data_IF_992501345642
#
_entry.id   IF_992501345642
#
_cell.length_a   1.000
_cell.length_b   1.000
_cell.length_c   1.000
_cell.angle_alpha   90.00
_cell.angle_beta   90.00
_cell.angle_gamma   90.00
#
_symmetry.space_group_name_H-M   'P 1'
#
loop_
_entity.id
_entity.type
_entity.pdbx_description
1 polymer ?
#
# COMPACT_ATOMS: atom_id res chain seq x y z
N UNK A 1 50.25 -8.87 -1.72
CA UNK A 1 49.52 -8.08 -1.73
C UNK A 1 48.03 -7.85 -2.09
N UNK A 2 47.79 -7.44 -3.43
CA UNK A 2 46.92 -7.13 -4.44
C UNK A 2 45.80 -8.60 -3.57
N UNK A 3 45.69 -9.40 -4.07
CA UNK A 3 44.97 -11.17 -3.52
C UNK A 3 44.58 -10.57 -2.36
N UNK A 4 45.26 -10.60 -0.88
CA UNK A 4 44.64 -10.12 -0.04
C UNK A 4 43.77 -9.03 0.33
N UNK A 5 43.63 -8.34 0.33
CA UNK A 5 43.11 -6.88 0.11
C UNK A 5 41.44 -7.05 -0.89
N UNK A 6 41.61 -8.06 -2.05
CA UNK A 6 41.01 -8.75 -2.87
C UNK A 6 39.65 -9.15 -2.27
N UNK A 7 40.32 -10.35 -1.13
CA UNK A 7 39.46 -11.30 -0.45
C UNK A 7 38.85 -10.52 1.28
N UNK A 8 39.38 -9.79 1.18
CA UNK A 8 38.95 -8.56 2.98
C UNK A 8 37.79 -7.64 2.24
N UNK A 9 38.05 -7.21 0.57
CA UNK A 9 36.73 -6.55 0.22
C UNK A 9 35.47 -7.40 -0.19
N UNK A 10 35.77 -8.30 -0.62
CA UNK A 10 34.72 -9.38 -1.60
C UNK A 10 33.58 -10.03 0.02
N UNK A 11 34.86 -10.22 1.52
CA UNK A 11 33.95 -10.95 2.29
C UNK A 11 33.62 -9.78 3.49
N UNK A 12 33.81 -8.77 3.10
CA UNK A 12 33.52 -7.41 3.91
C UNK A 12 32.02 -7.10 2.87
N UNK A 13 31.98 -7.04 1.41
CA UNK A 13 30.51 -7.22 0.56
C UNK A 13 29.68 -8.02 0.99
N UNK A 14 30.28 -9.48 1.15
CA UNK A 14 29.09 -10.60 1.56
C UNK A 14 28.44 -10.31 3.06
N UNK A 15 30.19 -9.61 4.14
CA UNK A 15 28.94 -9.55 5.34
C UNK A 15 27.56 -7.78 4.96
N UNK A 16 28.43 -7.38 4.10
CA UNK A 16 27.27 -5.93 4.18
C UNK A 16 26.10 -6.25 3.71
N UNK A 17 25.88 -7.11 2.76
CA UNK A 17 24.62 -7.82 1.76
C UNK A 17 24.15 -8.43 2.44
N UNK A 18 24.56 -9.45 3.91
CA UNK A 18 24.19 -10.40 4.82
C UNK A 18 23.05 -9.31 6.06
N UNK A 19 24.15 -8.28 6.03
CA UNK A 19 23.53 -7.00 6.78
C UNK A 19 22.07 -6.44 6.17
N UNK A 20 22.32 -5.95 5.14
CA UNK A 20 20.82 -5.19 4.56
C UNK A 20 20.08 -6.27 3.88
N UNK A 21 20.16 -7.52 4.21
CA UNK A 21 19.13 -8.56 3.82
C UNK A 21 18.49 -8.70 4.95
N UNK A 22 19.16 -8.76 6.13
CA UNK A 22 18.44 -8.88 7.78
C UNK A 22 18.06 -10.37 7.55
N UNK A 23 16.62 -10.49 8.07
CA UNK A 23 15.72 -11.98 7.98
C UNK A 23 14.89 -12.35 6.47
N UNK A 24 15.41 -12.07 5.35
CA UNK A 24 15.52 -12.44 4.30
C UNK A 24 16.32 -13.07 3.65
N UNK A 25 14.95 -14.49 3.06
CA UNK A 25 15.99 -16.04 2.23
C UNK A 25 16.77 -15.56 1.47
N UNK A 26 18.25 -15.99 1.33
CA UNK A 26 18.67 -16.00 0.24
C UNK A 26 19.16 -17.07 -0.30
N UNK A 27 19.14 -17.17 -2.01
CA UNK A 27 19.44 -18.36 -2.84
C UNK A 27 21.14 -18.53 -2.95
N UNK A 28 21.61 -19.53 -2.87
CA UNK A 28 22.97 -19.85 -3.14
C UNK A 28 22.92 -20.60 -4.39
N UNK A 29 23.46 -20.26 -5.36
CA UNK A 29 23.51 -20.85 -6.68
C UNK A 29 24.90 -20.44 -7.22
N UNK A 30 25.14 -21.70 -8.16
CA UNK A 30 26.71 -21.59 -8.88
C UNK A 30 27.75 -20.82 -7.76
N UNK A 31 27.59 -20.39 -6.47
CA UNK A 31 28.87 -19.82 -5.71
C UNK A 31 27.99 -18.32 -5.49
N UNK A 32 27.45 -17.60 -6.10
CA UNK A 32 26.50 -17.10 -5.83
C UNK A 32 25.61 -17.02 -4.63
N UNK A 33 26.10 -15.73 -3.77
CA UNK A 33 24.51 -15.75 -2.46
C UNK A 33 23.81 -14.44 -2.89
N UNK A 34 22.52 -14.56 -3.20
CA UNK A 34 22.11 -13.09 -4.32
C UNK A 34 20.30 -13.48 -2.70
N UNK A 35 19.91 -12.17 -2.32
CA UNK A 35 18.83 -11.61 -2.14
C UNK A 35 17.64 -11.78 -3.12
N UNK A 36 17.31 -13.48 -3.07
CA UNK A 36 16.27 -14.21 -4.22
C UNK A 36 15.76 -15.12 -3.44
N UNK A 37 14.47 -15.78 -3.95
CA UNK A 37 13.84 -16.51 -3.30
C UNK A 37 12.46 -16.99 -4.21
N UNK A 38 12.47 -18.35 -4.44
CA UNK A 38 11.66 -19.02 -5.22
C UNK A 38 10.03 -18.91 -4.36
N UNK A 39 9.23 -18.12 -4.54
CA UNK A 39 7.46 -18.17 -3.89
C UNK A 39 7.06 -18.88 -4.18
N UNK A 40 6.96 -19.48 -5.75
CA UNK A 40 6.96 -20.65 -6.48
C UNK A 40 7.42 -21.02 -7.35
N UNK A 41 7.14 -22.19 -8.02
CA UNK A 41 8.25 -23.02 -8.81
C UNK A 41 8.95 -22.01 -10.06
N UNK A 42 7.55 -21.11 -10.28
CA UNK A 42 7.86 -20.30 -11.94
C UNK A 42 7.57 -18.64 -10.91
N UNK A 43 7.57 -18.41 -9.91
CA UNK A 43 7.52 -16.80 -9.23
C UNK A 43 8.64 -16.41 -8.77
N UNK A 44 9.49 -15.62 -9.08
CA UNK A 44 10.96 -15.22 -8.06
C UNK A 44 10.68 -13.95 -7.35
N UNK A 45 10.82 -13.72 -6.45
CA UNK A 45 11.05 -12.54 -5.79
C UNK A 45 12.40 -11.87 -5.34
N UNK A 46 12.95 -11.21 -5.69
CA UNK A 46 14.31 -10.50 -5.41
C UNK A 46 14.40 -9.14 -5.19
N UNK A 47 15.87 -8.66 -4.48
CA UNK A 47 16.10 -7.17 -4.34
C UNK A 47 16.71 -6.69 -5.40
N UNK A 48 17.01 -5.56 -5.50
CA UNK A 48 17.02 -4.87 -6.95
C UNK A 48 18.54 -5.33 -7.33
N UNK A 49 18.57 -5.54 -8.54
CA UNK A 49 19.92 -5.66 -9.15
C UNK A 49 21.04 -4.39 -9.77
N UNK A 50 21.70 -4.44 -9.34
CA UNK A 50 22.98 -3.39 -9.09
C UNK A 50 23.86 -3.32 -9.88
N UNK A 51 24.27 -2.38 -10.73
CA UNK A 51 25.66 -1.95 -11.61
C UNK A 51 26.74 -1.58 -10.67
N UNK A 52 26.47 -0.28 -9.89
CA UNK A 52 27.37 0.85 -9.35
C UNK A 52 27.86 -0.12 -8.39
N UNK A 53 28.52 1.26 -7.12
CA UNK A 53 28.51 0.76 -5.64
C UNK A 53 28.01 0.60 -5.06
N UNK A 54 26.72 1.03 -5.17
CA UNK A 54 24.96 -0.20 -4.81
C UNK A 54 25.24 -1.57 -4.60
N UNK A 55 25.85 -2.34 -5.68
CA UNK A 55 26.57 -3.69 -5.96
C UNK A 55 27.18 -3.99 -4.18
N UNK A 56 27.59 -3.20 -3.74
CA UNK A 56 28.59 -3.80 -2.56
C UNK A 56 27.67 -3.89 -1.52
N UNK A 57 26.35 -3.59 -1.34
CA UNK A 57 25.22 -4.24 -0.59
C UNK A 57 24.10 -4.67 -0.82
N UNK A 58 23.39 -4.56 -1.93
CA UNK A 58 22.60 -5.23 -2.94
C UNK A 58 23.29 -6.84 -4.09
N UNK A 59 22.12 -6.82 -4.59
CA UNK A 59 22.66 -8.30 -5.53
C UNK A 59 23.18 -7.51 -7.16
N UNK A 60 24.52 -7.79 -6.91
CA UNK A 60 25.69 -7.54 -8.51
C UNK A 60 24.70 -8.32 -9.81
N UNK A 61 24.13 -7.00 -10.53
CA UNK A 61 23.25 -7.18 -11.69
C UNK A 61 24.04 -8.54 -12.72
N UNK A 62 24.97 -8.39 -12.81
CA UNK A 62 26.19 -9.72 -13.55
C UNK A 62 25.58 -11.10 -12.72
N UNK A 63 26.13 -11.27 -11.50
CA UNK A 63 25.73 -12.23 -10.58
C UNK A 63 24.22 -12.57 -10.44
N UNK A 64 23.20 -11.65 -10.63
CA UNK A 64 21.64 -12.32 -11.18
C UNK A 64 21.37 -12.87 -12.10
N UNK A 65 22.32 -11.70 -13.23
CA UNK A 65 22.03 -12.38 -15.17
C UNK A 65 22.35 -14.16 -14.71
N UNK A 66 23.80 -13.91 -14.70
CA UNK A 66 24.20 -15.14 -14.60
C UNK A 66 23.74 -16.66 -13.99
N UNK A 67 23.38 -16.12 -12.71
CA UNK A 67 22.25 -17.38 -12.16
C UNK A 67 21.23 -17.38 -13.15
N UNK A 68 20.57 -16.35 -13.23
CA UNK A 68 19.07 -16.80 -14.08
C UNK A 68 19.43 -17.31 -15.32
N UNK A 69 20.24 -17.04 -16.02
CA UNK A 69 21.06 -17.65 -17.53
C UNK A 69 21.26 -19.27 -17.53
N UNK A 70 22.16 -19.54 -16.46
CA UNK A 70 22.36 -21.11 -15.72
C UNK A 70 21.49 -21.91 -15.34
N UNK A 71 19.96 -21.50 -14.67
CA UNK A 71 19.13 -21.92 -14.30
C UNK A 71 17.82 -22.09 -15.09
N UNK A 72 17.57 -20.95 -15.78
CA UNK A 72 16.49 -20.99 -16.57
C UNK A 72 16.98 -20.31 -18.10
N UNK A 73 18.14 -20.19 -18.54
CA UNK A 73 18.37 -19.79 -20.00
C UNK A 73 17.46 -18.95 -20.59
N UNK A 74 16.57 -18.92 -21.72
CA UNK A 74 15.67 -18.28 -21.95
C UNK A 74 14.56 -18.16 -21.71
N UNK A 75 14.22 -18.49 -20.60
CA UNK A 75 12.75 -19.31 -20.39
C UNK A 75 12.70 -18.25 -18.44
N UNK A 76 13.29 -16.85 -18.84
CA UNK A 76 12.46 -15.53 -17.37
C UNK A 76 12.77 -14.58 -18.06
N UNK A 77 11.89 -13.56 -17.54
CA UNK A 77 11.21 -12.59 -17.66
C UNK A 77 11.57 -11.62 -16.34
N UNK A 78 12.23 -10.86 -16.54
CA UNK A 78 12.16 -9.94 -14.81
C UNK A 78 11.22 -8.56 -15.06
N UNK A 79 10.74 -8.25 -14.31
CA UNK A 79 9.83 -7.01 -13.67
C UNK A 79 10.07 -6.89 -12.44
N UNK A 80 10.51 -5.10 -13.10
CA UNK A 80 10.75 -4.13 -12.05
C UNK A 80 9.35 -3.46 -11.45
N UNK A 81 9.28 -3.35 -10.13
CA UNK A 81 8.66 -2.40 -9.69
C UNK A 81 9.12 -0.95 -9.13
N UNK A 82 10.20 -0.62 -9.29
CA UNK A 82 10.77 0.63 -8.81
C UNK A 82 10.51 1.71 -9.85
N UNK A 83 10.00 3.10 -9.47
CA UNK A 83 10.02 4.06 -10.10
C UNK A 83 10.86 5.11 -10.13
N UNK A 84 11.67 4.49 -9.05
CA UNK A 84 13.30 5.48 -8.64
C UNK A 84 14.23 4.76 -9.56
N UNK A 85 14.22 3.98 -9.61
CA UNK A 85 15.03 3.30 -10.24
C UNK A 85 15.42 2.50 -11.22
N UNK A 86 16.11 2.35 -12.57
CA UNK A 86 15.95 1.71 -14.09
C UNK A 86 17.06 1.10 -14.12
N UNK A 87 17.21 0.10 -15.21
CA UNK A 87 18.79 -0.28 -15.77
C UNK A 87 18.52 -0.77 -17.49
N UNK A 88 19.15 -0.81 -18.12
CA UNK A 88 19.62 -1.28 -19.56
C UNK A 88 18.55 -2.45 -19.51
N UNK A 89 17.57 -2.91 -20.08
CA UNK A 89 16.71 -3.76 -20.43
C UNK A 89 17.66 -5.29 -21.13
N UNK A 90 18.81 -4.73 -22.12
CA UNK A 90 19.68 -5.22 -22.19
C UNK A 90 20.50 -6.33 -21.13
N UNK A 91 20.62 -6.04 -20.05
CA UNK A 91 21.71 -6.47 -19.26
C UNK A 91 20.61 -8.05 -18.68
N UNK A 92 19.64 -7.84 -19.18
CA UNK A 92 18.34 -9.21 -19.05
C UNK A 92 17.62 -9.98 -20.57
N UNK A 93 18.70 -9.67 -21.43
CA UNK A 93 18.34 -9.84 -22.97
C UNK A 93 17.01 -9.33 -23.59
N UNK A 94 16.85 -8.11 -23.45
CA UNK A 94 15.54 -7.28 -23.36
C UNK A 94 14.60 -7.93 -22.80
N UNK A 95 14.61 -8.82 -22.14
CA UNK A 95 13.54 -9.61 -21.26
C UNK A 95 13.23 -9.06 -19.73
N UNK A 96 13.08 -7.62 -20.17
CA UNK A 96 12.58 -6.85 -18.88
C UNK A 96 10.90 -6.04 -19.18
N UNK A 97 10.45 -5.60 -18.11
CA UNK A 97 9.51 -5.17 -18.17
C UNK A 97 9.08 -4.34 -16.70
N UNK A 98 8.39 -2.84 -16.86
CA UNK A 98 8.33 -2.04 -15.77
C UNK A 98 7.22 -1.83 -15.64
N UNK A 99 6.39 -1.59 -14.06
CA UNK A 99 5.12 -1.79 -13.08
C UNK A 99 5.32 -0.57 -12.08
N UNK A 100 5.80 0.43 -12.71
CA UNK A 100 6.22 1.61 -11.32
C UNK A 100 5.39 2.10 -10.44
N UNK A 101 5.49 1.96 -8.97
CA UNK A 101 5.09 2.73 -8.23
C UNK A 101 6.15 3.48 -7.03
N UNK A 102 5.93 4.22 -6.39
CA UNK A 102 6.57 4.45 -4.96
C UNK A 102 6.77 3.27 -4.17
N UNK A 103 7.88 3.69 -3.50
CA UNK A 103 8.58 3.07 -2.21
C UNK A 103 7.97 3.22 -0.85
N UNK A 104 7.21 2.53 0.03
CA UNK A 104 6.55 1.51 0.52
C UNK A 104 5.15 2.61 0.26
N UNK A 105 4.58 2.20 -0.68
CA UNK A 105 3.44 2.88 -1.14
C UNK A 105 2.32 1.53 -1.73
N UNK A 106 1.17 2.15 -3.04
CA UNK A 106 0.13 1.05 -3.34
C UNK A 106 0.38 1.72 -4.22
N UNK A 107 -0.02 0.49 -5.33
CA UNK A 107 -0.17 0.84 -6.99
C UNK A 107 -1.71 0.90 -7.05
N UNK A 108 -2.02 1.73 -8.11
CA UNK A 108 -3.49 1.47 -8.85
C UNK A 108 -3.60 0.34 -8.51
N UNK A 109 -5.33 -0.18 -8.74
CA UNK A 109 -5.58 -1.21 -8.84
C UNK A 109 -5.82 -1.74 -10.44
N UNK A 110 -5.58 -1.16 -11.18
CA UNK A 110 -5.45 -1.14 -12.84
C UNK A 110 -3.98 -1.66 -13.22
N UNK A 111 -2.81 -1.20 -12.81
CA UNK A 111 -1.61 -1.76 -12.20
C UNK A 111 -1.63 -2.79 -12.10
N UNK A 112 -2.38 -3.34 -10.81
CA UNK A 112 -2.23 -4.75 -10.41
C UNK A 112 -2.74 -5.30 -11.40
N UNK A 113 -3.52 -4.98 -12.20
CA UNK A 113 -4.23 -5.71 -13.14
C UNK A 113 -3.24 -6.02 -14.42
N UNK A 114 -2.68 -5.01 -14.94
CA UNK A 114 -1.74 -4.73 -16.29
C UNK A 114 -0.74 -5.73 -15.95
N UNK A 115 -0.12 -5.97 -14.51
CA UNK A 115 0.56 -6.72 -13.97
C UNK A 115 0.38 -8.22 -14.46
N UNK A 116 -0.32 -8.33 -13.50
CA UNK A 116 -1.10 -9.78 -13.82
C UNK A 116 -1.14 -10.76 -14.78
N UNK A 117 -1.77 -9.77 -15.97
CA UNK A 117 -2.03 -10.53 -17.00
C UNK A 117 -0.51 -10.35 -17.55
N UNK A 118 0.09 -9.84 -17.76
CA UNK A 118 1.44 -9.69 -18.15
C UNK A 118 2.57 -11.16 -17.65
N UNK A 119 1.95 -11.24 -16.63
CA UNK A 119 3.04 -12.90 -15.87
C UNK A 119 2.16 -13.53 -16.36
N UNK A 120 0.71 -13.29 -16.52
CA UNK A 120 -0.22 -14.72 -16.72
C UNK A 120 0.47 -14.94 -18.59
N UNK A 121 0.31 -14.14 -18.84
CA UNK A 121 0.21 -14.14 -20.50
C UNK A 121 2.47 -14.85 -21.00
N UNK A 122 3.31 -14.16 -19.95
CA UNK A 122 4.59 -14.80 -19.98
C UNK A 122 4.19 -16.14 -19.12
N UNK A 123 3.99 -16.85 -18.80
CA UNK A 123 3.84 -17.86 -18.12
C UNK A 123 3.14 -19.25 -18.79
N UNK A 124 2.15 -18.20 -19.37
CA UNK A 124 1.52 -19.37 -20.48
C UNK A 124 2.27 -19.81 -21.65
N UNK A 125 2.89 -19.28 -22.32
CA UNK A 125 3.66 -19.21 -23.46
C UNK A 125 4.41 -20.54 -23.42
N UNK A 126 5.24 -20.75 -22.52
CA UNK A 126 6.09 -22.17 -21.98
C UNK A 126 5.76 -22.48 -20.83
N UNK A 127 5.84 -23.52 -20.35
CA UNK A 127 5.37 -24.54 -18.62
C UNK A 127 6.93 -24.19 -18.15
N UNK A 128 8.34 -24.00 -18.90
CA UNK A 128 9.50 -23.70 -18.02
C UNK A 128 9.48 -22.03 -17.70
N UNK A 129 8.95 -21.01 -18.63
CA UNK A 129 8.70 -19.61 -17.71
C UNK A 129 8.64 -19.40 -16.72
N UNK A 130 9.44 -18.31 -16.22
CA UNK A 130 9.70 -17.98 -14.82
C UNK A 130 9.45 -16.30 -14.61
N UNK A 131 8.72 -15.85 -13.76
CA UNK A 131 8.49 -14.23 -13.71
C UNK A 131 9.32 -14.21 -12.14
N UNK A 132 10.40 -13.31 -12.28
CA UNK A 132 11.73 -12.70 -11.71
C UNK A 132 10.96 -11.31 -11.57
N UNK A 133 10.61 -11.09 -10.31
CA UNK A 133 9.83 -9.74 -9.61
C UNK A 133 10.52 -9.19 -8.38
N UNK A 134 10.74 -8.19 -8.83
CA UNK A 134 11.79 -7.26 -7.84
C UNK A 134 10.92 -5.76 -7.59
N UNK A 135 11.75 -5.02 -6.81
CA UNK A 135 11.21 -4.03 -6.39
C UNK A 135 13.16 -3.21 -5.60
N UNK A 136 13.26 -2.24 -4.89
CA UNK A 136 14.38 -2.33 -4.16
C UNK A 136 14.86 -3.26 -3.29
N UNK A 137 13.71 -3.45 -2.19
CA UNK A 137 14.26 -4.50 -1.43
C UNK A 137 13.51 -5.45 -1.57
N UNK A 138 13.18 -6.25 -2.62
CA UNK A 138 11.96 -7.47 -2.31
C UNK A 138 11.27 -7.55 -1.31
N UNK A 139 10.50 -6.84 -1.11
CA UNK A 139 10.00 -7.22 0.14
C UNK A 139 8.39 -6.71 0.14
N UNK A 140 7.91 -5.31 0.50
CA UNK A 140 7.18 -4.44 0.84
C UNK A 140 6.41 -4.86 -1.08
N UNK A 141 6.55 -4.01 -1.55
CA UNK A 141 6.46 -3.88 -3.11
C UNK A 141 5.97 -4.42 -3.84
N UNK A 142 6.97 -6.01 -3.84
CA UNK A 142 7.41 -7.14 -4.64
C UNK A 142 6.47 -8.12 -3.60
N UNK A 143 6.29 -7.85 -2.66
CA UNK A 143 5.18 -9.14 -2.18
C UNK A 143 3.91 -8.75 -2.13
N UNK A 144 3.25 -7.58 -2.19
CA UNK A 144 2.04 -6.78 -3.06
C UNK A 144 2.05 -7.58 -4.00
N UNK A 145 2.46 -7.12 -5.14
CA UNK A 145 2.51 -7.69 -6.65
C UNK A 145 2.52 -9.01 -6.87
N UNK A 146 3.60 -10.02 -6.35
CA UNK A 146 3.58 -11.37 -6.25
C UNK A 146 2.54 -11.80 -5.64
N UNK A 147 1.59 -11.67 -4.37
CA UNK A 147 0.29 -12.32 -3.97
C UNK A 147 -0.86 -11.72 -4.42
N UNK A 148 -1.10 -10.44 -5.35
CA UNK A 148 -1.55 -10.04 -6.16
C UNK A 148 -2.21 -11.59 -7.13
N UNK A 149 -0.81 -11.57 -7.97
CA UNK A 149 -0.90 -12.43 -8.77
C UNK A 149 -1.44 -13.89 -8.18
N UNK A 150 -1.06 -14.64 -7.17
CA UNK A 150 -1.28 -15.77 -6.63
C UNK A 150 -3.00 -15.14 -6.11
N UNK A 151 -2.95 -14.67 -5.80
CA UNK A 151 -5.00 -14.75 -5.99
C UNK A 151 -5.77 -14.65 -6.87
N UNK A 152 -4.99 -14.02 -8.13
CA UNK A 152 -5.09 -13.80 -9.44
C UNK A 152 -5.45 -15.54 -9.83
N UNK A 153 -4.25 -16.19 -9.62
CA UNK A 153 -4.58 -17.62 -9.76
C UNK A 153 -5.52 -18.67 -8.84
N UNK A 154 -6.07 -17.09 -7.93
CA UNK A 154 -7.38 -18.59 -7.33
C UNK A 154 -7.01 -18.69 -5.68
N UNK A 155 -5.92 -18.06 -5.50
CA UNK A 155 -5.31 -18.59 -4.18
C UNK A 155 -6.08 -17.45 -2.83
N UNK A 156 -6.48 -17.56 -1.89
CA UNK A 156 -7.14 -16.19 -0.78
C UNK A 156 -6.10 -15.95 -0.48
N UNK A 157 -6.30 -14.00 -0.05
CA UNK A 157 -5.66 -13.17 -0.12
C UNK A 157 -4.99 -13.46 1.08
N UNK A 158 -5.16 -13.99 2.30
CA UNK A 158 -4.27 -14.26 3.62
C UNK A 158 -3.33 -15.31 3.42
N UNK A 159 -3.67 -16.27 3.00
CA UNK A 159 -3.06 -17.34 2.12
C UNK A 159 -1.98 -16.94 1.29
N UNK A 160 -2.09 -15.91 0.62
CA UNK A 160 -1.26 -15.38 -0.96
C UNK A 160 -0.01 -14.57 -0.03
N UNK A 161 -0.75 -13.87 1.48
CA UNK A 161 0.37 -12.78 1.98
C UNK A 161 1.36 -14.10 3.03
N UNK A 162 0.59 -14.82 3.31
CA UNK A 162 1.64 -15.67 4.43
C UNK A 162 2.62 -16.36 3.46
N UNK A 163 2.62 -17.31 2.69
CA UNK A 163 3.06 -18.14 1.74
C UNK A 163 4.25 -17.30 1.56
N UNK A 164 3.81 -15.91 0.73
CA UNK A 164 5.04 -14.87 0.02
C UNK A 164 6.20 -14.96 1.41
N UNK A 165 5.42 -14.23 2.91
CA UNK A 165 5.72 -14.19 4.14
C UNK A 165 6.95 -15.33 4.70
N UNK A 166 6.72 -16.58 4.64
CA UNK A 166 7.12 -17.53 4.89
C UNK A 166 8.13 -18.08 3.69
N UNK A 167 8.06 -17.54 2.23
CA UNK A 167 9.16 -18.08 1.46
C UNK A 167 9.91 -16.85 1.24
N UNK A 168 9.85 -16.19 1.50
CA UNK A 168 10.43 -14.35 1.43
C UNK A 168 11.42 -14.31 2.84
N UNK A 169 11.05 -14.63 3.74
CA UNK A 169 11.62 -14.66 5.25
C UNK A 169 11.66 -15.20 6.60
N UNK A 170 12.63 -15.37 6.92
CA UNK A 170 12.56 -16.32 8.05
C UNK A 170 11.50 -16.18 9.35
N UNK A 171 11.30 -14.71 9.44
CA UNK A 171 10.44 -14.35 10.64
C UNK A 171 8.75 -14.28 10.20
N UNK A 172 8.52 -14.72 8.86
CA UNK A 172 7.47 -14.60 8.14
C UNK A 172 6.79 -13.24 7.72
N UNK A 173 7.73 -12.28 8.23
CA UNK A 173 7.36 -10.91 7.97
C UNK A 173 7.33 -10.59 6.23
N UNK A 174 6.54 -11.08 5.72
CA UNK A 174 6.49 -10.35 3.84
C UNK A 174 5.68 -9.22 3.76
N UNK A 175 5.04 -9.47 3.35
CA UNK A 175 3.87 -7.50 3.56
C UNK A 175 3.76 -7.29 4.53
N UNK A 176 4.04 -6.17 4.66
CA UNK A 176 3.93 -5.98 6.73
C UNK A 176 3.10 -4.54 6.54
N UNK A 177 3.64 -3.99 5.68
CA UNK A 177 2.55 -2.46 5.72
C UNK A 177 0.83 -2.94 5.67
N UNK A 178 0.14 -2.45 6.76
CA UNK A 178 -0.93 -2.32 6.26
C UNK A 178 -1.65 -2.19 5.28
N UNK A 179 -1.34 -1.07 4.72
CA UNK A 179 -1.91 -0.83 3.36
C UNK A 179 -1.80 -1.15 1.83
N UNK A 180 -0.77 -2.15 2.48
CA UNK A 180 -0.19 -3.14 1.03
C UNK A 180 -1.01 -4.11 0.76
N UNK A 181 -1.83 -4.94 2.30
CA UNK A 181 -2.53 -6.10 2.95
C UNK A 181 -3.94 -5.78 2.42
N UNK A 182 -4.04 -4.65 2.69
CA UNK A 182 -5.71 -3.98 2.12
C UNK A 182 -5.81 -4.00 0.70
N UNK A 183 -4.60 -3.53 0.75
CA UNK A 183 -4.45 -3.60 -1.57
C UNK A 183 -5.16 -4.84 -2.11
N UNK A 184 -4.12 -6.01 -1.63
CA UNK A 184 -4.23 -7.34 -1.62
C UNK A 184 -5.43 -7.96 -1.53
N UNK A 185 -5.93 -7.54 -0.36
CA UNK A 185 -7.63 -7.50 -0.24
C UNK A 185 -8.89 -7.04 -0.86
N UNK A 186 -8.91 -5.60 -1.43
CA UNK A 186 -9.41 -4.90 -2.28
C UNK A 186 -9.16 -5.60 -3.70
N UNK A 187 -7.87 -5.84 -4.32
CA UNK A 187 -7.80 -7.15 -5.51
C UNK A 187 -8.66 -8.06 -5.38
N UNK A 188 -8.57 -8.98 -4.20
CA UNK A 188 -9.46 -10.06 -4.23
C UNK A 188 -11.25 -10.31 -4.28
N UNK A 189 -11.26 -8.64 -3.85
CA UNK A 189 -13.03 -8.17 -3.98
C UNK A 189 -13.47 -8.31 -5.14
N UNK A 190 -12.79 -7.63 -6.01
CA UNK A 190 -12.92 -7.21 -7.60
C UNK A 190 -12.33 -8.48 -8.68
N UNK A 191 -12.01 -9.44 -8.32
CA UNK A 191 -11.77 -10.76 -9.37
C UNK A 191 -13.25 -11.55 -9.31
N UNK A 192 -13.49 -11.69 -10.42
CA UNK A 192 -14.70 -13.13 -10.71
C UNK A 192 -14.03 -14.44 -11.53
N UNK A 193 -13.52 -15.33 -10.63
CA UNK A 193 -13.30 -16.60 -11.10
C UNK A 193 -14.43 -17.80 -12.01
N UNK A 194 -14.14 -17.89 -13.13
CA UNK A 194 -14.92 -18.50 -13.75
C UNK A 194 -15.31 -20.31 -13.49
N UNK A 195 -15.91 -20.72 -13.37
CA UNK A 195 -16.59 -22.35 -13.12
C UNK A 195 -15.84 -23.54 -13.35
N UNK A 196 -15.04 -23.36 -14.70
CA UNK A 196 -14.08 -23.90 -15.69
C UNK A 196 -12.63 -24.11 -15.24
N UNK A 197 -12.09 -22.59 -14.06
CA UNK A 197 -10.78 -22.71 -13.63
C UNK A 197 -10.09 -21.73 -14.79
N UNK A 198 -9.97 -21.39 -15.40
CA UNK A 198 -9.97 -20.36 -16.71
C UNK A 198 -9.36 -19.20 -15.38
N UNK A 199 -8.75 -18.24 -16.43
CA UNK A 199 -8.05 -16.67 -16.25
C UNK A 199 -9.42 -15.77 -15.42
N UNK A 200 -9.34 -15.27 -14.46
CA UNK A 200 -10.68 -14.46 -14.08
C UNK A 200 -10.61 -13.29 -14.56
N UNK A 201 -11.92 -12.79 -14.80
CA UNK A 201 -12.81 -11.52 -14.70
C UNK A 201 -12.12 -10.36 -13.73
N UNK A 202 -11.07 -9.53 -14.30
CA UNK A 202 -11.16 -8.31 -13.36
C UNK A 202 -12.46 -7.31 -13.61
N UNK A 203 -12.73 -7.22 -12.55
CA UNK A 203 -13.90 -5.87 -12.27
C UNK A 203 -13.31 -4.44 -12.05
N UNK A 204 -12.53 -3.83 -12.50
CA UNK A 204 -12.05 -2.62 -11.88
C UNK A 204 -13.34 -1.67 -11.83
N UNK A 205 -13.13 -1.42 -10.24
CA UNK A 205 -14.10 -0.35 -10.11
C UNK A 205 -14.61 0.87 -10.36
N UNK A 206 -15.54 1.09 -11.30
CA UNK A 206 -15.35 2.81 -11.52
C UNK A 206 -14.79 3.67 -10.38
N UNK A 207 -13.95 5.14 -10.36
CA UNK A 207 -14.11 6.21 -9.79
C UNK A 207 -15.40 6.18 -8.67
N UNK A 208 -15.07 5.89 -7.22
CA UNK A 208 -16.41 6.74 -6.48
C UNK A 208 -16.63 7.91 -6.22
N UNK A 209 -16.15 9.10 -6.30
CA UNK A 209 -16.00 10.28 -5.38
C UNK A 209 -16.29 10.03 -4.16
N UNK A 210 -15.77 10.36 -3.54
CA UNK A 210 -16.34 11.05 -1.75
C UNK A 210 -16.06 12.53 -1.19
N UNK A 211 -17.06 13.06 -0.72
CA UNK A 211 -16.77 14.16 -0.26
C UNK A 211 -16.14 13.78 1.44
N UNK A 212 -14.41 14.28 1.84
CA UNK A 212 -14.11 14.09 2.64
C UNK A 212 -14.49 15.57 3.23
N UNK A 213 -15.61 15.19 4.84
CA UNK A 213 -15.58 16.66 5.66
C UNK A 213 -15.32 16.49 7.31
N UNK A 214 -14.65 15.52 7.63
CA UNK A 214 -14.31 15.72 8.87
C UNK A 214 -13.24 14.42 9.15
N UNK A 215 -11.54 14.85 9.75
CA UNK A 215 -10.69 13.91 9.88
C UNK A 215 -11.19 14.28 11.85
N UNK A 216 -10.98 13.02 12.58
CA UNK A 216 -10.85 12.80 14.05
C UNK A 216 -9.81 11.61 14.53
N UNK A 217 -9.32 12.18 15.31
CA UNK A 217 -8.31 11.47 15.98
C UNK A 217 -8.30 10.89 17.61
N UNK A 218 -8.36 10.08 17.94
CA UNK A 218 -8.82 9.66 19.25
C UNK A 218 -7.62 9.19 19.94
N UNK A 219 -7.70 9.25 21.47
CA UNK A 219 -6.96 8.65 22.48
C UNK A 219 -5.64 9.06 21.87
N UNK A 220 -5.26 10.55 21.87
CA UNK A 220 -3.98 10.97 21.40
C UNK A 220 -3.12 11.63 22.83
N UNK A 221 -2.20 11.17 22.53
CA UNK A 221 -1.31 11.47 24.10
C UNK A 221 -0.44 12.61 23.90
N UNK A 222 -0.38 13.64 24.82
CA UNK A 222 0.97 14.79 25.03
C UNK A 222 0.95 15.42 23.68
N UNK A 223 -0.27 15.61 23.03
CA UNK A 223 -0.38 16.66 21.55
C UNK A 223 -1.69 17.12 21.50
N UNK A 224 -1.35 18.36 21.43
CA UNK A 224 -2.94 19.31 21.26
C UNK A 224 -2.96 19.98 19.33
N UNK A 225 -2.01 19.38 18.61
CA UNK A 225 -2.06 19.59 17.16
C UNK A 225 -1.50 17.92 16.57
N UNK A 226 -2.28 17.79 15.30
CA UNK A 226 -1.47 16.96 14.60
C UNK A 226 -1.93 17.62 13.01
N UNK A 227 -0.80 17.57 12.03
CA UNK A 227 -1.44 17.89 10.86
C UNK A 227 -1.17 16.92 10.14
N UNK A 228 -1.93 17.15 8.68
CA UNK A 228 -2.21 16.19 7.96
C UNK A 228 -2.23 16.58 6.32
N UNK A 229 -2.06 16.09 5.58
CA UNK A 229 -1.63 15.86 4.26
C UNK A 229 -2.46 14.79 3.48
N UNK A 230 -3.71 14.65 2.45
CA UNK A 230 -3.93 14.19 2.00
C UNK A 230 -3.55 14.56 0.49
N UNK A 231 -3.43 13.07 -0.10
CA UNK A 231 -2.65 12.87 -1.71
C UNK A 231 -3.61 11.88 -2.37
N UNK A 232 -3.48 12.12 -3.61
CA UNK A 232 -4.46 11.44 -4.69
C UNK A 232 -3.77 10.73 -5.73
N UNK A 233 -3.50 9.62 -6.37
CA UNK A 233 -3.37 9.53 -7.28
C UNK A 233 -3.77 9.32 -8.35
N UNK A 234 -3.30 10.27 -9.18
CA UNK A 234 -4.01 10.81 -10.47
C UNK A 234 -3.70 9.89 -11.90
N UNK A 235 -4.07 9.67 -12.79
CA UNK A 235 -4.42 9.24 -13.89
C UNK A 235 -3.94 10.03 -14.69
N UNK A 236 -3.05 9.58 -15.37
CA UNK A 236 -2.89 10.55 -16.63
C UNK A 236 -2.54 9.42 -18.38
N UNK A 237 -3.29 10.09 -19.13
CA UNK A 237 -3.06 9.06 -20.57
C UNK A 237 -1.54 8.73 -20.97
N UNK A 238 -1.37 7.58 -21.01
CA UNK A 238 -0.17 7.12 -21.62
C UNK A 238 1.09 7.26 -20.46
N UNK A 239 0.89 7.26 -19.48
CA UNK A 239 1.62 6.86 -18.47
C UNK A 239 0.40 5.94 -17.27
N UNK A 240 1.98 4.80 -17.34
CA UNK A 240 0.92 3.72 -16.07
C UNK A 240 1.32 4.15 -14.56
N UNK A 241 2.06 4.94 -14.68
CA UNK A 241 2.08 5.53 -12.71
C UNK A 241 2.57 6.98 -12.67
N UNK A 242 1.89 7.84 -11.94
CA UNK A 242 2.20 8.87 -11.28
C UNK A 242 2.31 9.16 -9.99
N UNK A 243 3.42 9.82 -8.99
CA UNK A 243 3.13 10.11 -7.57
C UNK A 243 2.05 10.91 -7.27
N UNK A 244 1.54 9.96 -5.70
CA UNK A 244 0.47 10.85 -5.64
C UNK A 244 0.75 12.51 -5.46
N UNK A 245 -0.51 13.17 -6.04
CA UNK A 245 -0.53 14.66 -5.90
C UNK A 245 -1.38 15.35 -4.09
N UNK A 246 -0.46 15.95 -3.51
CA UNK A 246 -1.89 16.76 -2.22
C UNK A 246 -2.90 17.96 -2.83
N UNK A 247 -4.06 17.11 -2.78
CA UNK A 247 -5.11 17.70 -3.09
C UNK A 247 -5.84 18.34 -1.53
N UNK A 248 -5.59 18.05 -0.39
CA UNK A 248 -5.95 19.14 0.75
C UNK A 248 -5.14 18.83 1.59
N UNK A 249 -4.68 19.80 2.73
CA UNK A 249 -3.89 19.88 3.94
C UNK A 249 -4.39 20.61 4.85
N UNK A 250 -4.20 20.32 6.16
CA UNK A 250 -4.76 20.99 7.58
C UNK A 250 -4.05 20.37 8.66
N UNK A 251 -4.73 21.02 9.48
CA UNK A 251 -4.37 20.60 11.32
C UNK A 251 -5.94 20.16 11.79
N UNK A 252 -5.59 18.99 12.85
CA UNK A 252 -6.51 18.38 13.94
C UNK A 252 -6.24 18.78 15.01
N UNK A 253 -7.11 19.91 15.78
CA UNK A 253 -7.07 20.26 16.95
C UNK A 253 -7.77 20.19 18.12
N UNK A 254 -7.80 20.49 19.14
CA UNK A 254 -8.84 20.11 20.29
C UNK A 254 -10.47 21.25 20.28
N UNK A 255 -11.00 20.23 20.44
CA UNK A 255 -12.49 20.96 20.16
C UNK A 255 -12.71 22.37 21.05
N UNK A 256 -12.44 23.19 20.34
CA UNK A 256 -12.83 24.70 21.54
C UNK A 256 -14.39 25.08 21.96
N UNK A 257 -13.97 25.05 23.25
CA UNK A 257 -15.32 25.52 23.89
C UNK A 257 -16.28 26.34 23.21
N UNK A 258 -17.79 26.33 22.55
CA UNK A 258 -18.47 26.57 22.59
C UNK A 258 -19.13 26.21 20.95
N UNK A 259 -17.50 25.44 19.88
CA UNK A 259 -18.11 25.13 18.90
C UNK A 259 -18.96 23.91 18.71
N UNK A 260 -20.40 24.09 18.85
CA UNK A 260 -21.42 22.81 18.76
C UNK A 260 -21.51 23.12 16.70
N UNK A 261 -21.22 22.58 16.26
CA UNK A 261 -21.22 23.08 14.62
C UNK A 261 -22.54 22.32 14.66
N UNK A 262 -24.26 22.70 14.75
CA UNK A 262 -25.18 22.00 14.75
C UNK A 262 -25.72 20.95 14.08
N UNK A 263 -24.83 20.81 12.79
CA UNK A 263 -25.23 19.80 11.84
C UNK A 263 -24.04 18.60 11.66
N UNK A 264 -24.12 17.48 13.00
CA UNK A 264 -24.02 16.23 12.25
C UNK A 264 -25.04 15.19 13.24
N UNK A 265 -25.89 14.71 13.05
CA UNK A 265 -26.25 13.61 13.48
C UNK A 265 -26.29 12.57 12.30
N UNK A 266 -25.38 11.49 12.74
CA UNK A 266 -25.01 11.03 11.76
C UNK A 266 -25.35 9.16 12.03
N UNK A 267 -25.89 8.26 11.11
CA UNK A 267 -26.01 7.35 11.17
C UNK A 267 -24.77 5.92 10.62
N UNK A 268 -24.49 5.68 11.67
CA UNK A 268 -23.14 4.76 10.88
C UNK A 268 -23.00 3.26 11.44
N UNK A 269 -22.74 2.60 10.28
CA UNK A 269 -22.47 1.38 10.60
C UNK A 269 -20.68 1.24 10.89
N UNK A 270 -20.68 0.49 12.46
CA UNK A 270 -19.42 0.61 13.11
C UNK A 270 -19.58 -1.64 13.38
N UNK A 271 -17.62 -1.52 13.10
CA UNK A 271 -17.46 -2.84 12.94
C UNK A 271 -15.97 -2.63 13.76
N UNK A 272 -15.82 -2.55 14.84
CA UNK A 272 -15.23 -2.12 15.92
C UNK A 272 -16.09 -3.51 17.03
N UNK A 273 -15.18 -4.18 17.52
CA UNK A 273 -15.69 -4.92 18.76
C UNK A 273 -16.25 -3.90 20.01
N UNK A 274 -17.51 -4.12 21.17
CA UNK A 274 -17.84 -3.40 22.13
C UNK A 274 -16.67 -3.46 22.96
N UNK A 275 -16.46 -2.47 23.69
CA UNK A 275 -15.63 -2.83 25.23
C UNK A 275 -16.48 -3.32 26.10
N UNK A 276 -15.72 -4.45 26.65
CA UNK A 276 -16.32 -5.21 27.55
C UNK A 276 -17.17 -6.68 27.35
N UNK A 277 -16.75 -6.70 26.04
CA UNK A 277 -17.56 -8.32 25.15
C UNK A 277 -16.80 -8.86 24.64
N UNK A 278 -15.62 -9.34 25.44
CA UNK A 278 -15.11 -10.66 24.94
C UNK A 278 -15.56 -12.18 24.10
N UNK A 279 -16.62 -11.85 24.03
CA UNK A 279 -17.63 -13.36 23.39
C UNK A 279 -18.53 -13.11 22.58
N UNK A 280 -19.18 -12.24 21.62
CA UNK A 280 -19.38 -12.13 20.27
C UNK A 280 -18.85 -12.46 19.05
N UNK A 281 -19.14 -13.66 18.90
CA UNK A 281 -18.82 -14.31 17.45
C UNK A 281 -19.61 -13.89 16.42
N UNK A 282 -20.48 -12.83 16.22
CA UNK A 282 -20.67 -12.24 15.00
C UNK A 282 -20.24 -10.62 14.63
N UNK A 283 -20.27 -11.59 13.06
CA UNK A 283 -19.24 -10.21 11.88
C UNK A 283 -20.50 -9.46 11.42
N UNK A 284 -21.29 -8.60 12.41
CA UNK A 284 -22.17 -8.31 11.40
C UNK A 284 -22.32 -7.10 12.54
N UNK A 285 -22.24 -5.43 11.03
CA UNK A 285 -22.04 -4.57 11.27
C UNK A 285 -23.42 -3.55 12.21
N UNK A 286 -22.88 -3.18 13.34
CA UNK A 286 -23.80 -2.25 14.05
C UNK A 286 -24.21 -0.75 13.75
N UNK A 287 -25.39 -0.64 13.92
CA UNK A 287 -25.83 0.38 13.65
C UNK A 287 -26.03 1.53 14.81
N UNK A 288 -24.87 2.45 14.34
CA UNK A 288 -24.52 3.62 15.57
C UNK A 288 -24.91 4.39 15.40
N UNK A 289 -25.88 5.12 15.75
CA UNK A 289 -26.43 6.75 15.87
C UNK A 289 -25.21 7.70 17.06
N UNK A 290 -24.18 8.70 15.84
CA UNK A 290 -23.49 9.37 16.63
C UNK A 290 -24.38 10.55 17.00
N UNK A 291 -25.23 10.74 17.63
CA UNK A 291 -25.81 11.91 18.41
C UNK A 291 -24.50 13.14 19.25
N UNK A 292 -24.29 14.10 18.46
CA UNK A 292 -23.45 15.39 18.87
C UNK A 292 -24.60 15.55 20.22
N UNK A 293 -24.73 14.79 20.90
CA UNK A 293 -25.05 14.79 22.84
C UNK A 293 -23.74 14.79 23.43
N UNK A 294 -22.74 14.96 23.14
CA UNK A 294 -21.16 14.64 23.40
C UNK A 294 -21.30 15.54 24.93
N UNK A 295 -21.67 15.09 26.01
CA UNK A 295 -21.02 15.47 27.29
C UNK A 295 -19.82 16.65 26.83
N UNK A 296 -19.51 17.82 27.12
CA UNK A 296 -18.31 18.40 26.70
C UNK A 296 -17.05 18.01 27.83
N UNK A 297 -17.25 16.92 28.55
CA UNK A 297 -16.11 17.33 29.61
C UNK A 297 -15.90 15.79 29.67
N UNK A 298 -15.64 14.29 28.67
CA UNK A 298 -14.88 13.50 28.86
C UNK A 298 -14.58 13.19 27.55
N UNK A 299 -14.79 13.45 26.01
CA UNK A 299 -13.98 13.88 24.96
C UNK A 299 -13.01 14.79 24.54
N UNK A 300 -12.85 15.62 25.71
CA UNK A 300 -12.27 17.20 25.34
C UNK A 300 -10.94 16.84 25.61
N UNK A 301 -10.30 16.18 26.22
CA UNK A 301 -8.65 16.19 26.31
C UNK A 301 -8.13 14.98 25.16
N UNK A 302 -8.87 13.70 24.91
CA UNK A 302 -8.08 12.93 23.86
C UNK A 302 -8.95 12.83 22.87
N UNK A 303 -9.53 14.00 21.55
CA UNK A 303 -9.71 14.01 20.70
C UNK A 303 -9.73 15.14 20.11
N UNK A 304 -8.80 15.45 18.87
CA UNK A 304 -7.96 16.15 18.26
C UNK A 304 -9.28 16.22 16.91
N UNK A 305 -9.59 17.39 16.35
CA UNK A 305 -10.44 17.52 15.22
C UNK A 305 -10.43 18.66 14.28
N UNK A 306 -10.29 17.99 12.97
CA UNK A 306 -10.66 19.22 11.56
C UNK A 306 -11.67 18.97 10.87
N UNK A 307 -12.69 19.57 10.43
CA UNK A 307 -14.09 19.90 9.91
C UNK A 307 -13.49 21.00 9.12
N UNK A 308 -14.08 20.45 7.67
CA UNK A 308 -13.76 20.83 6.40
C UNK A 308 -14.66 21.97 6.41
N UNK A 309 -14.22 23.32 6.06
CA UNK A 309 -15.61 24.38 5.86
C UNK A 309 -16.29 24.26 4.64
N UNK A 310 -15.52 23.68 3.46
CA UNK A 310 -15.89 23.18 2.54
C UNK A 310 -15.15 21.48 2.06
N UNK A 311 -16.06 20.32 2.01
CA UNK A 311 -15.49 19.64 1.81
C UNK A 311 -14.84 19.24 1.11
N UNK A 312 -14.09 18.26 0.88
CA UNK A 312 -13.09 17.82 -0.49
C UNK A 312 -13.40 16.48 -1.29
N UNK A 313 -13.57 16.99 -2.25
CA UNK A 313 -13.74 15.38 -3.15
C UNK A 313 -12.60 15.16 -3.13
N UNK A 314 -12.46 13.68 -2.91
CA UNK A 314 -11.41 12.28 -3.23
C UNK A 314 -12.20 11.75 -4.00
N UNK A 315 -11.38 11.06 -4.65
CA UNK A 315 -11.72 9.66 -5.26
C UNK A 315 -10.45 8.54 -5.86
N UNK A 316 -10.76 7.21 -6.09
CA UNK A 316 -9.88 6.32 -6.59
C UNK A 316 -8.97 5.85 -5.29
N UNK A 317 -7.72 6.04 -5.39
CA UNK A 317 -6.59 5.56 -4.65
C UNK A 317 -6.17 6.88 -3.71
N UNK A 318 -6.46 6.84 -2.05
CA UNK A 318 -6.25 8.06 -1.73
C UNK A 318 -5.42 7.57 -0.40
N UNK A 319 -3.99 8.63 -0.48
CA UNK A 319 -2.98 8.43 0.93
C UNK A 319 -3.28 9.74 1.77
N UNK A 320 -3.92 9.01 3.24
CA UNK A 320 -4.04 10.34 4.24
C UNK A 320 -1.97 10.35 5.55
N UNK A 321 -1.39 11.06 5.10
CA UNK A 321 -0.52 11.13 5.84
C UNK A 321 -0.07 12.45 7.11
N UNK A 322 0.15 11.67 8.39
CA UNK A 322 -0.12 12.47 9.29
C UNK A 322 1.06 13.49 10.09
N UNK A 323 1.28 14.16 10.81
CA UNK A 323 2.69 14.92 11.17
C UNK A 323 2.24 15.53 12.51
N UNK A 324 3.76 15.81 13.21
CA UNK A 324 3.28 17.09 14.25
C UNK A 324 3.64 18.20 13.99
N UNK A 325 3.61 18.99 14.94
CA UNK A 325 3.53 20.34 14.57
C UNK A 325 4.64 20.54 14.39
N UNK A 326 5.67 19.70 14.80
CA UNK A 326 7.65 20.15 13.75
C UNK A 326 7.57 19.57 12.32
N UNK A 327 6.59 19.05 11.53
CA UNK A 327 6.99 18.36 10.32
C UNK A 327 7.24 16.69 10.31
N UNK A 328 7.46 16.24 11.67
CA UNK A 328 8.23 15.19 11.51
C UNK A 328 7.06 14.21 11.04
N UNK A 329 7.21 13.30 10.36
CA UNK A 329 6.36 12.13 10.25
C UNK A 329 5.92 11.43 11.15
N UNK A 330 4.36 10.90 11.61
CA UNK A 330 3.64 10.29 12.50
C UNK A 330 3.35 8.80 11.81
N UNK A 331 2.88 8.78 10.75
CA UNK A 331 2.13 7.84 10.00
C UNK A 331 1.77 8.05 9.15
N UNK A 332 1.26 7.26 7.78
CA UNK A 332 0.07 7.54 7.09
C UNK A 332 -0.85 6.04 6.76
N UNK A 333 -1.26 5.98 6.09
CA UNK A 333 -2.63 5.28 5.24
C UNK A 333 -2.83 5.58 4.44
N UNK A 334 -3.16 4.35 3.32
CA UNK A 334 -3.61 4.40 2.04
C UNK A 334 -5.02 3.84 1.60
N UNK A 335 -6.17 3.79 1.41
CA UNK A 335 -7.23 3.47 1.18
C UNK A 335 -8.01 3.85 -0.36
N UNK A 336 -8.90 3.24 -0.89
CA UNK A 336 -9.52 3.14 -1.96
C UNK A 336 -11.12 3.48 -2.12
N UNK A 337 -11.21 4.61 -2.32
CA UNK A 337 -12.87 5.38 -1.98
C UNK A 337 -13.74 4.50 -2.26
N UNK A 338 -13.86 3.52 -3.38
CA UNK A 338 -14.77 2.53 -3.88
C UNK A 338 -14.98 1.62 -2.98
N UNK A 339 -14.24 1.52 -2.08
CA UNK A 339 -14.14 -0.06 -0.99
C UNK A 339 -14.99 0.85 0.31
N UNK A 340 -15.09 1.69 0.42
CA UNK A 340 -15.93 2.37 1.72
C UNK A 340 -17.47 2.06 1.24
N UNK A 341 -17.48 1.48 2.41
CA UNK A 341 -19.54 1.09 2.67
C UNK A 341 -20.37 1.76 2.69
N UNK A 342 -19.84 2.95 4.25
CA UNK A 342 -20.75 3.84 4.79
C UNK A 342 -19.89 5.26 4.76
N UNK A 343 -20.92 6.26 5.65
CA UNK A 343 -20.30 7.69 5.57
C UNK A 343 -18.85 7.63 6.26
N UNK A 344 -18.43 6.58 6.92
CA UNK A 344 -17.12 6.56 8.18
C UNK A 344 -16.47 5.53 7.60
N UNK A 345 -15.27 6.08 7.87
CA UNK A 345 -13.89 5.23 7.72
C UNK A 345 -13.06 5.11 9.25
N UNK A 346 -12.80 3.70 9.86
CA UNK A 346 -12.19 3.74 11.38
C UNK A 346 -10.97 3.49 11.30
N UNK A 347 -9.77 3.80 11.41
CA UNK A 347 -8.27 2.75 10.92
C UNK A 347 -8.04 2.53 12.57
N UNK A 348 -7.59 1.62 13.11
CA UNK A 348 -7.15 1.27 14.54
C UNK A 348 -5.31 1.51 14.01
N UNK A 349 -4.69 1.29 15.91
CA UNK A 349 -3.42 1.15 14.82
C UNK A 349 -2.89 0.33 14.09
N UNK A 350 -3.19 -0.75 14.14
CA UNK A 350 -2.80 -1.96 13.27
C UNK A 350 -2.97 -1.61 12.44
N UNK A 351 -3.77 -0.48 11.81
CA UNK A 351 -4.03 -0.04 10.09
C UNK A 351 -3.32 1.28 9.45
N UNK A 352 -2.13 1.83 10.31
CA UNK A 352 -1.35 2.65 10.49
C UNK A 352 -0.14 2.00 9.34
N UNK A 353 0.33 2.62 8.39
CA UNK A 353 1.67 2.51 7.93
C UNK A 353 2.73 3.30 8.84
N UNK A 354 3.62 2.83 8.84
CA UNK A 354 5.18 3.12 9.77
C UNK A 354 5.21 4.19 10.53
N UNK A 355 4.59 3.71 11.62
CA UNK A 355 4.15 4.42 12.55
C UNK A 355 5.65 5.06 13.18
N UNK A 356 5.97 6.29 13.08
CA UNK A 356 7.64 6.97 13.46
C UNK A 356 7.53 6.69 15.35
N UNK A 357 8.92 6.79 15.29
CA UNK A 357 8.88 7.29 17.24
C UNK A 357 8.23 8.54 17.64
N UNK A 358 7.56 9.14 16.87
CA UNK A 358 6.93 10.37 17.82
C UNK A 358 5.93 9.66 17.05
N UNK A 359 5.39 8.88 16.07
CA UNK A 359 3.90 8.46 15.99
C UNK A 359 3.88 7.89 17.29
N UNK A 360 4.51 7.08 17.62
CA UNK A 360 4.30 5.81 18.79
C UNK A 360 4.43 6.72 20.14
N UNK A 361 4.66 7.73 20.25
CA UNK A 361 4.59 8.74 21.17
C UNK A 361 3.26 9.81 21.57
N UNK A 362 2.12 9.47 20.32
CA UNK A 362 1.09 10.03 20.55
C UNK A 362 -0.17 9.49 20.41
N UNK A 363 0.27 7.88 20.05
CA UNK A 363 -0.88 6.83 19.96
C UNK A 363 -1.01 6.57 21.39
N UNK A 364 -2.20 6.67 21.70
CA UNK A 364 -2.68 6.55 23.19
C UNK A 364 -3.53 4.66 22.99
N UNK A 365 -3.93 3.68 24.20
CA UNK A 365 -4.11 2.50 24.16
C UNK A 365 -5.24 2.08 22.52
N UNK A 366 -6.45 3.00 22.67
CA UNK A 366 -7.39 2.93 22.21
C UNK A 366 -7.33 3.95 20.65
N UNK A 367 -6.44 4.72 20.47
CA UNK A 367 -5.90 5.32 19.44
C UNK A 367 -6.94 4.65 18.21
N UNK A 368 -7.70 5.91 17.69
CA UNK A 368 -8.37 5.71 16.32
C UNK A 368 -7.97 7.00 15.47
N UNK A 369 -8.24 6.88 13.97
CA UNK A 369 -8.51 7.42 12.98
C UNK A 369 -9.82 7.62 12.42
N UNK A 370 -10.46 8.65 12.74
CA UNK A 370 -11.89 8.50 11.85
C UNK A 370 -11.84 9.30 10.51
N UNK A 371 -12.08 8.71 9.48
CA UNK A 371 -12.44 9.57 8.11
C UNK A 371 -13.99 9.64 8.36
N UNK A 372 -14.43 10.89 7.67
CA UNK A 372 -16.06 11.04 7.74
C UNK A 372 -16.18 11.85 6.31
N UNK A 373 -17.26 10.92 5.74
CA UNK A 373 -17.57 11.42 4.31
C UNK A 373 -18.93 11.64 4.07
N UNK A 374 -19.23 12.59 3.48
CA UNK A 374 -20.72 12.48 2.58
C UNK A 374 -20.90 11.84 1.80
N UNK A 375 -22.43 11.73 1.57
CA UNK A 375 -22.79 10.88 1.13
C UNK A 375 -22.95 10.53 -0.56
N UNK A 376 -22.42 9.38 -0.82
CA UNK A 376 -22.25 9.00 -2.06
C UNK A 376 -22.30 10.20 -3.82
N UNK A 377 -23.14 10.46 -3.49
CA UNK A 377 -24.01 11.06 -4.84
C UNK A 377 -23.62 12.82 -4.97
N UNK A 378 -22.74 13.30 -3.91
CA UNK A 378 -22.56 15.19 -3.78
C UNK A 378 -21.09 15.11 -4.55
N UNK A 379 -20.16 14.80 -4.97
CA UNK A 379 -19.36 15.03 -6.00
C UNK A 379 -19.46 15.05 -7.67
N UNK A 380 -20.47 14.96 -8.32
CA UNK A 380 -21.25 14.40 -9.72
C UNK A 380 -21.30 15.79 -9.77
N UNK A 381 -21.65 17.20 -9.12
CA UNK A 381 -22.08 18.61 -9.35
C UNK A 381 -20.94 19.73 -9.15
N UNK A 382 -19.85 19.82 -9.84
CA UNK A 382 -19.30 21.32 -10.50
C UNK A 382 -17.88 21.20 -11.46
N UNK A 383 -17.64 20.31 -11.94
CA UNK A 383 -16.85 20.79 -12.77
C UNK A 383 -16.81 21.06 -14.29
N UNK A 384 -18.67 20.49 -14.88
CA UNK A 384 -18.67 20.93 -16.33
C UNK A 384 -19.81 22.37 -16.29
N UNK A 385 -19.61 23.52 -16.45
CA UNK A 385 -20.33 24.53 -16.72
C UNK A 385 -19.51 25.87 -16.40
N UNK A 386 -18.35 26.14 -17.09
CA UNK A 386 -18.54 27.30 -17.43
C UNK A 386 -19.15 27.08 -19.21
N UNK A 387 -19.94 28.49 -18.91
CA UNK A 387 -20.68 28.41 -20.44
C UNK A 387 -22.54 28.07 -20.21
N UNK A 388 -23.43 28.53 -19.93
CA UNK A 388 -24.60 29.01 -20.82
C UNK A 388 -25.20 29.56 -19.87
N UNK A 389 -25.27 31.34 -20.50
CA UNK A 389 -26.36 32.21 -20.51
C UNK A 389 -27.13 32.05 -19.36
N UNK A 390 -27.10 33.43 -18.81
CA UNK A 390 -28.87 34.11 -18.30
C UNK A 390 -30.11 34.30 -19.17
N UNK A 391 -31.06 33.42 -19.05
CA UNK A 391 -32.29 33.66 -19.62
C UNK A 391 -33.50 33.50 -18.64
N UNK A 392 -33.84 34.49 -18.01
CA UNK A 392 -35.35 34.99 -17.22
C UNK A 392 -36.36 33.36 -17.50
N UNK A 393 -36.93 33.12 -16.34
CA UNK A 393 -38.39 33.14 -15.97
C UNK A 393 -38.48 32.92 -14.73
#
# INVERSE_FOLDING_TARGET
FLKGRLIEFIAGSHYLRSLVSKERRRLVLGGYNLDMSYITDRLVAMSFPAEDMTAMYRNPMWQVQRALDLKHGSYYKVYNLCVECSYDPGSFHGRVETFPFDDMHVPPLSLIQLFCESVEDWLLQDPRNVAVIHCKAGKGRTGLMVCAYLVYKGMPAEEALQLYGSRRTYNNQGVTIPSQRRYVRYWSKILVFPSDGGVPDVRIPPPKPRELRRIRLYDTNSTDAVKFSIKEIQEEPGELYKSPVEIASGQCEPLKKGFVRTVSPRYYLSFLPKEGDEKSKENQPRFVVQMDTERPNLLKKDCLDHYFDKPICVSGDVRAIFYNKNGGRLFYFCFNTYFISGSMMQLGKGDLDKVTRNGRSIIGQNFCVELIFGPARACNATQNNHHLDCYTL
#
